data_IF_480477482384
#
_entry.id   IF_480477482384
#
_cell.length_a   1.000
_cell.length_b   1.000
_cell.length_c   1.000
_cell.angle_alpha   90.00
_cell.angle_beta   90.00
_cell.angle_gamma   90.00
#
_symmetry.space_group_name_H-M   'P 1'
#
loop_
_entity.id
_entity.type
_entity.pdbx_description
1 polymer ?
#
# COMPACT_ATOMS: atom_id res chain seq x y z
N UNK A 1 -23.49 12.43 13.10
CA UNK A 1 -22.07 12.49 11.94
C UNK A 1 -21.61 10.92 12.33
N UNK A 2 -21.60 9.82 11.44
CA UNK A 2 -20.43 8.71 11.61
C UNK A 2 -19.15 9.31 11.15
N UNK A 3 -18.16 9.60 11.53
CA UNK A 3 -16.95 9.96 10.75
C UNK A 3 -16.46 8.73 10.50
N UNK A 4 -16.43 8.13 9.53
CA UNK A 4 -15.52 6.98 8.66
C UNK A 4 -14.07 7.22 9.02
N UNK A 5 -13.54 6.54 10.14
CA UNK A 5 -12.16 6.82 10.24
C UNK A 5 -11.52 5.51 9.75
N UNK A 6 -11.23 5.94 8.61
CA UNK A 6 -10.38 5.09 7.84
C UNK A 6 -9.13 5.64 7.10
N UNK A 7 -8.70 6.80 8.34
CA UNK A 7 -7.13 6.78 8.19
C UNK A 7 -5.97 6.20 8.55
N UNK A 8 -5.37 5.90 7.53
CA UNK A 8 -4.05 5.03 7.50
C UNK A 8 -2.99 4.81 8.46
N UNK A 9 -2.64 4.04 9.60
CA UNK A 9 -1.69 4.58 10.62
C UNK A 9 -0.93 4.09 10.38
N UNK A 10 -0.65 3.03 9.83
CA UNK A 10 0.27 2.05 10.06
C UNK A 10 0.54 1.56 8.20
N UNK A 11 1.48 1.36 8.06
CA UNK A 11 2.85 0.76 6.47
C UNK A 11 3.17 0.15 6.56
N UNK A 12 3.54 -1.13 6.04
CA UNK A 12 4.90 -2.02 6.00
C UNK A 12 4.73 -3.21 4.52
N UNK A 13 5.79 -3.27 4.33
CA UNK A 13 5.88 -3.66 3.69
C UNK A 13 6.23 -5.60 3.34
N UNK A 14 6.58 -6.11 2.23
CA UNK A 14 6.71 -7.39 2.08
C UNK A 14 7.56 -7.45 0.65
N UNK A 15 8.72 -8.45 0.09
CA UNK A 15 8.39 -8.45 -1.04
C UNK A 15 7.62 -9.88 -1.41
N UNK A 16 7.46 -9.52 -2.88
CA UNK A 16 6.01 -10.42 -3.02
C UNK A 16 6.56 -12.06 -3.03
N UNK A 17 7.19 -12.40 -3.24
CA UNK A 17 8.10 -13.93 -3.36
C UNK A 17 7.45 -14.20 -1.96
N UNK A 18 7.41 -13.14 -1.02
CA UNK A 18 6.89 -14.02 0.45
C UNK A 18 5.42 -14.44 0.44
N UNK A 19 5.05 -13.45 -0.40
CA UNK A 19 3.42 -14.12 -0.79
C UNK A 19 2.54 -15.03 -1.50
N UNK A 20 3.68 -16.36 -1.51
CA UNK A 20 3.20 -17.47 -2.08
C UNK A 20 2.22 -18.12 -1.41
N UNK A 21 1.36 -18.68 -1.82
CA UNK A 21 0.31 -19.27 -0.47
C UNK A 21 -0.84 -18.32 -0.31
N UNK A 22 -0.86 -17.40 -0.76
CA UNK A 22 -2.50 -16.16 -0.12
C UNK A 22 -3.26 -16.93 -1.25
N UNK A 23 -4.62 -17.08 -0.48
CA UNK A 23 -5.85 -17.39 -1.69
C UNK A 23 -6.24 -16.23 -1.55
N UNK A 24 -6.66 -15.77 -2.67
CA UNK A 24 -7.71 -14.77 -2.94
C UNK A 24 -9.58 -15.51 -2.87
N UNK A 25 -10.02 -14.17 -2.54
CA UNK A 25 -11.34 -14.36 -1.71
C UNK A 25 -12.22 -13.20 -2.88
N UNK A 26 -12.04 -13.92 -3.94
CA UNK A 26 -13.01 -13.23 -4.98
C UNK A 26 -11.91 -11.92 -5.05
N UNK A 27 -12.60 -10.42 -5.58
CA UNK A 27 -11.43 -9.60 -6.31
C UNK A 27 -11.41 -8.27 -4.97
N UNK A 28 -11.92 -8.41 -3.68
CA UNK A 28 -11.34 -7.65 -2.87
C UNK A 28 -11.20 -7.82 -1.52
N UNK A 29 -11.09 -9.32 -1.71
CA UNK A 29 -10.18 -9.77 -0.40
C UNK A 29 -9.18 -11.00 -0.25
N UNK A 30 -8.03 -11.30 0.40
CA UNK A 30 -7.11 -11.86 0.42
C UNK A 30 -6.95 -12.54 1.73
N UNK A 31 -6.39 -14.18 1.79
CA UNK A 31 -6.43 -14.95 3.34
C UNK A 31 -4.64 -15.42 2.61
N UNK A 32 -4.14 -14.77 3.90
CA UNK A 32 -2.40 -15.14 3.30
C UNK A 32 -2.03 -16.53 3.98
N UNK A 33 -3.09 -16.81 4.77
CA UNK A 33 -2.91 -18.44 5.12
C UNK A 33 -2.19 -18.76 6.00
N UNK A 34 -1.03 -18.47 6.38
CA UNK A 34 -0.04 -18.35 7.21
C UNK A 34 0.85 -16.67 7.77
N UNK A 35 1.38 -16.71 9.28
CA UNK A 35 1.93 -15.58 9.18
C UNK A 35 2.72 -15.03 8.25
N UNK A 36 2.92 -13.78 7.79
CA UNK A 36 4.07 -12.98 7.18
C UNK A 36 4.71 -12.25 8.02
N UNK A 37 6.15 -11.97 7.45
CA UNK A 37 6.75 -10.87 8.39
C UNK A 37 6.86 -9.39 7.34
N UNK A 38 5.83 -8.77 7.28
CA UNK A 38 5.46 -7.55 6.94
C UNK A 38 6.97 -6.45 8.04
N UNK A 39 7.50 -5.83 7.31
CA UNK A 39 8.83 -4.68 7.67
C UNK A 39 8.23 -3.93 8.02
N UNK A 40 8.03 -2.94 9.05
CA UNK A 40 7.43 -1.50 9.48
C UNK A 40 7.78 -0.33 8.66
N UNK A 41 7.21 0.07 7.94
CA UNK A 41 8.10 1.81 7.70
C UNK A 41 7.30 2.56 8.50
N UNK A 42 8.78 3.48 8.90
CA UNK A 42 8.88 4.38 10.37
C UNK A 42 8.24 5.75 9.37
N UNK A 43 6.57 5.46 9.68
CA UNK A 43 5.40 6.52 9.22
C UNK A 43 6.03 7.88 10.02
N UNK A 44 5.81 8.65 9.28
CA UNK A 44 5.70 9.84 10.12
C UNK A 44 4.42 10.97 10.05
N UNK A 45 3.22 10.66 10.67
CA UNK A 45 2.00 11.33 10.27
C UNK A 45 1.23 10.09 9.95
N UNK A 46 0.03 10.35 9.43
CA UNK A 46 -0.89 9.20 8.00
C UNK A 46 -0.23 9.06 7.02
N UNK A 47 -0.01 8.06 6.42
CA UNK A 47 -0.41 8.06 5.25
C UNK A 47 -1.86 7.97 4.51
N UNK A 48 -1.97 8.30 3.28
CA UNK A 48 -3.01 8.34 2.21
C UNK A 48 -2.83 6.99 1.14
N UNK A 49 -3.98 6.58 1.32
CA UNK A 49 -4.92 5.66 0.36
C UNK A 49 -5.73 5.91 -0.66
N UNK A 50 -5.18 6.30 -2.11
CA UNK A 50 -6.58 6.67 -2.96
C UNK A 50 -6.85 5.84 -3.82
N UNK A 51 -8.00 5.29 -3.95
CA UNK A 51 -8.35 3.95 -5.02
C UNK A 51 -9.27 4.85 -5.73
N UNK A 52 -9.07 4.24 -6.96
CA UNK A 52 -10.30 4.73 -8.30
C UNK A 52 -10.00 4.05 -9.06
N UNK A 53 -11.23 3.77 -9.86
CA UNK A 53 -11.76 2.37 -10.98
C UNK A 53 -11.89 3.61 -12.12
N UNK A 54 -11.43 2.71 -13.36
CA UNK A 54 -11.25 3.35 -14.42
C UNK A 54 -12.03 1.89 -15.74
N UNK A 55 -12.56 2.09 -16.35
CA UNK A 55 -13.00 1.39 -17.37
C UNK A 55 -12.22 1.62 -18.59
N UNK A 56 -11.51 0.73 -18.87
CA UNK A 56 -10.77 0.80 -20.10
C UNK A 56 -10.68 -0.38 -20.77
N UNK A 57 -10.55 -0.58 -22.27
CA UNK A 57 -11.18 -1.48 -23.13
C UNK A 57 -12.30 -2.84 -22.97
N UNK A 58 -13.18 -1.95 -22.11
CA UNK A 58 -13.89 -2.45 -21.59
C UNK A 58 -13.96 -3.76 -20.32
N UNK A 59 -12.52 -3.47 -20.03
CA UNK A 59 -12.41 -4.53 -18.62
C UNK A 59 -12.38 -3.14 -17.88
N UNK A 60 -12.54 -3.31 -16.53
CA UNK A 60 -12.58 -2.49 -14.86
C UNK A 60 -10.83 -2.70 -14.26
N UNK A 61 -10.37 -1.72 -14.56
CA UNK A 61 -8.80 -1.41 -13.70
C UNK A 61 -9.21 -0.76 -12.59
N UNK A 62 -8.73 -1.20 -11.39
CA UNK A 62 -8.26 -0.14 -9.91
C UNK A 62 -7.15 0.49 -9.99
N UNK A 63 -7.18 1.32 -9.71
CA UNK A 63 -5.79 2.22 -9.66
C UNK A 63 -5.62 2.50 -8.30
N UNK A 64 -4.54 2.20 -7.69
CA UNK A 64 -4.09 2.29 -5.82
C UNK A 64 -3.12 3.34 -5.97
N UNK A 65 -3.05 3.95 -5.16
CA UNK A 65 -2.14 4.92 -5.12
C UNK A 65 -1.64 5.39 -3.28
N UNK A 66 -0.70 4.73 -2.86
CA UNK A 66 -0.74 4.92 -1.81
C UNK A 66 0.85 5.97 -1.61
N UNK A 67 0.49 7.11 -0.89
CA UNK A 67 1.61 8.13 -0.12
C UNK A 67 1.98 8.05 1.21
N UNK A 68 3.12 7.93 1.74
CA UNK A 68 3.77 7.88 2.60
C UNK A 68 4.70 8.92 2.77
N UNK A 69 5.14 9.37 4.14
CA UNK A 69 6.35 10.02 4.55
C UNK A 69 7.02 9.08 5.75
N UNK A 70 8.22 9.23 5.76
CA UNK A 70 8.99 8.29 6.32
C UNK A 70 10.39 9.12 6.90
N UNK A 71 11.06 9.28 7.89
CA UNK A 71 12.55 9.33 8.15
C UNK A 71 13.24 8.48 8.26
N UNK A 72 13.03 6.94 7.13
CA UNK A 72 13.95 6.43 7.34
C UNK A 72 14.35 6.21 5.69
N UNK A 73 15.81 5.80 5.40
CA UNK A 73 16.37 5.37 4.57
C UNK A 73 15.93 4.05 3.83
N UNK A 74 14.85 4.62 2.88
CA UNK A 74 14.03 3.13 2.04
C UNK A 74 14.88 3.05 0.45
N UNK A 75 15.40 2.20 0.35
CA UNK A 75 15.50 1.79 -0.95
C UNK A 75 14.99 0.65 -1.86
N UNK A 76 14.34 1.25 -3.10
CA UNK A 76 13.66 -0.09 -3.58
C UNK A 76 14.43 -0.77 -4.44
N UNK A 77 15.64 -0.87 -4.53
CA UNK A 77 16.44 -1.98 -5.24
C UNK A 77 16.30 -3.17 -5.94
N UNK A 78 15.41 -2.67 -7.01
CA UNK A 78 14.48 -3.46 -8.15
C UNK A 78 13.83 -4.46 -7.50
N UNK A 79 13.09 -4.68 -5.89
CA UNK A 79 12.74 -5.56 -5.30
C UNK A 79 11.09 -5.60 -6.16
N UNK A 80 10.49 -6.21 -5.81
CA UNK A 80 8.95 -6.69 -6.00
C UNK A 80 8.35 -6.27 -4.69
N UNK A 81 7.55 -5.56 -4.60
CA UNK A 81 7.21 -5.36 -2.95
C UNK A 81 5.55 -5.22 -3.36
N UNK A 82 5.09 -5.67 -2.11
CA UNK A 82 3.71 -5.75 -1.75
C UNK A 82 3.69 -4.95 -0.57
N UNK A 83 2.72 -3.62 -0.28
CA UNK A 83 2.62 -2.99 0.85
C UNK A 83 1.23 -3.68 1.94
N UNK A 84 1.73 -3.67 3.09
CA UNK A 84 0.72 -3.55 4.05
C UNK A 84 -0.75 -2.32 4.24
N UNK A 85 -1.29 -1.88 4.57
CA UNK A 85 -2.10 -0.38 5.07
C UNK A 85 -2.79 -1.14 6.26
N UNK A 86 -2.71 -0.49 7.54
CA UNK A 86 -3.92 -0.70 8.65
C UNK A 86 -4.34 0.64 8.59
N UNK A 87 -5.95 0.48 9.20
CA UNK A 87 -6.62 1.44 9.39
C UNK A 87 -6.68 2.10 10.79
N UNK A 88 -7.07 3.40 11.36
CA UNK A 88 -7.00 3.33 12.89
C UNK A 88 -8.56 2.04 13.34
N UNK A 89 -9.43 1.61 12.67
CA UNK A 89 -9.92 0.57 12.89
C UNK A 89 -9.90 -0.73 12.92
N UNK A 90 -8.00 -1.06 12.88
CA UNK A 90 -7.49 -1.81 12.85
C UNK A 90 -7.42 -2.99 11.41
N UNK A 91 -8.32 -2.86 10.36
CA UNK A 91 -8.50 -3.01 9.22
C UNK A 91 -7.13 -3.14 8.36
N UNK A 92 -6.99 -4.39 7.69
CA UNK A 92 -5.27 -4.55 6.98
C UNK A 92 -6.07 -4.20 5.82
N UNK A 93 -5.23 -3.64 4.93
CA UNK A 93 -5.43 -4.05 3.24
C UNK A 93 -4.00 -4.18 2.66
N UNK A 94 -4.09 -4.85 1.63
CA UNK A 94 -2.99 -5.64 1.10
C UNK A 94 -3.34 -4.94 -0.93
N UNK A 95 -1.58 -3.83 -1.00
CA UNK A 95 -1.48 -3.69 -2.58
C UNK A 95 -0.34 -4.54 -2.34
N UNK A 96 -0.75 -5.04 -3.87
CA UNK A 96 0.23 -6.01 -4.75
C UNK A 96 0.32 -7.44 -3.81
N UNK A 97 0.84 -8.34 -4.81
CA UNK A 97 0.10 -9.76 -5.12
C UNK A 97 1.31 -10.51 -5.77
N UNK A 98 1.56 -11.39 -4.82
CA UNK A 98 2.68 -12.51 -6.27
C UNK A 98 2.71 -12.73 -7.61
N UNK A 99 1.59 -11.80 -8.14
CA UNK A 99 1.64 -11.74 -9.56
C UNK A 99 1.69 -10.34 -10.15
N UNK A 100 1.76 -10.50 -11.72
CA UNK A 100 1.33 -9.34 -12.17
C UNK A 100 0.57 -8.85 -12.46
N UNK A 101 0.13 -7.54 -12.34
CA UNK A 101 1.19 -6.44 -12.44
C UNK A 101 1.21 -6.06 -11.37
N UNK A 102 3.13 -5.83 -10.67
CA UNK A 102 3.90 -5.61 -9.14
C UNK A 102 3.35 -4.00 -9.29
N UNK A 103 3.25 -3.23 -7.71
CA UNK A 103 2.90 -2.31 -7.52
C UNK A 103 4.44 -1.36 -7.85
N UNK A 104 4.54 -0.45 -8.35
CA UNK A 104 5.58 0.52 -8.42
C UNK A 104 5.95 1.27 -7.02
N UNK A 105 7.11 1.40 -6.92
CA UNK A 105 7.55 2.04 -6.02
C UNK A 105 8.13 2.96 -5.85
N UNK A 106 8.27 4.75 -6.08
CA UNK A 106 9.14 5.47 -5.84
C UNK A 106 9.24 6.40 -5.01
N UNK A 107 10.47 6.54 -4.75
CA UNK A 107 10.77 7.77 -3.72
C UNK A 107 11.53 9.14 -3.91
N UNK A 108 11.08 9.92 -3.23
CA UNK A 108 11.46 11.16 -3.28
C UNK A 108 11.84 12.26 -2.00
N UNK A 109 13.09 12.45 -1.80
CA UNK A 109 13.33 13.24 -1.30
C UNK A 109 12.50 14.69 -1.42
N UNK A 110 11.72 15.29 0.12
CA UNK A 110 11.33 16.55 0.26
C UNK A 110 11.87 17.42 1.20
N UNK A 111 12.48 18.35 0.13
CA UNK A 111 13.10 20.24 1.03
C UNK A 111 12.09 20.61 0.72
N UNK A 112 11.31 21.21 2.02
CA UNK A 112 10.21 22.38 1.08
C UNK A 112 10.91 23.64 2.05
N UNK A 113 10.93 24.66 1.28
CA UNK A 113 11.06 26.19 1.40
C UNK A 113 10.27 26.84 2.56
N UNK A 114 9.50 25.95 3.36
CA UNK A 114 8.87 26.48 4.68
C UNK A 114 9.26 25.90 5.79
N UNK A 115 9.29 26.48 6.92
CA UNK A 115 9.91 25.33 8.04
C UNK A 115 8.70 24.70 8.54
N UNK A 116 7.51 25.25 7.85
CA UNK A 116 5.63 24.34 8.01
C UNK A 116 5.19 23.31 7.95
N UNK A 117 6.64 22.91 6.49
CA UNK A 117 6.21 21.72 5.90
C UNK A 117 7.12 20.92 6.58
N UNK A 118 6.11 19.46 6.57
CA UNK A 118 7.41 17.86 6.72
C UNK A 118 8.27 18.29 5.48
N UNK A 119 9.38 17.80 5.83
CA UNK A 119 10.69 17.45 5.00
C UNK A 119 11.12 15.96 5.76
N UNK A 120 11.80 15.38 4.33
CA UNK A 120 11.85 14.32 4.52
C UNK A 120 11.38 13.10 3.70
N UNK A 121 11.38 11.69 3.52
CA UNK A 121 11.23 11.29 2.34
C UNK A 121 9.59 10.98 1.92
N UNK A 122 9.54 10.91 1.17
CA UNK A 122 7.86 10.24 0.59
C UNK A 122 8.03 9.27 -0.41
N UNK A 123 7.31 8.39 -0.06
CA UNK A 123 7.14 6.98 -0.58
C UNK A 123 6.36 6.79 -1.28
N UNK A 124 5.71 7.17 -2.67
CA UNK A 124 4.37 6.58 -3.15
C UNK A 124 4.58 5.36 -4.01
N UNK A 125 3.69 4.85 -3.88
CA UNK A 125 3.12 3.14 -4.10
C UNK A 125 2.16 3.26 -5.36
N UNK A 126 2.09 3.02 -6.71
CA UNK A 126 0.96 2.88 -7.44
C UNK A 126 1.12 1.21 -8.11
N UNK A 127 -0.26 0.63 -7.95
CA UNK A 127 0.02 -0.54 -8.38
C UNK A 127 -2.32 -0.48 -9.20
N UNK A 128 -1.92 -0.98 -10.44
CA UNK A 128 -2.87 -1.03 -11.36
C UNK A 128 -3.22 -1.87 -11.03
N UNK A 129 -4.60 -2.85 -10.79
CA UNK A 129 -4.91 -4.18 -10.87
C UNK A 129 -6.23 -4.49 -11.55
N UNK A 130 -6.56 -5.53 -12.47
CA UNK A 130 -8.10 -6.12 -12.37
C UNK A 130 -8.89 -6.22 -11.23
N UNK A 131 -7.95 -6.18 -10.09
CA UNK A 131 -8.23 -6.56 -8.38
C UNK A 131 -8.93 -5.06 -7.73
N UNK A 132 -9.76 -5.64 -7.17
CA UNK A 132 -10.05 -4.07 -5.65
C UNK A 132 -9.04 -3.91 -4.80
N UNK A 133 -8.99 -2.89 -3.92
CA UNK A 133 -7.97 -3.20 -3.09
C UNK A 133 -8.48 -4.06 -1.90
N UNK A 134 -7.24 -4.89 -2.02
CA UNK A 134 -7.76 -6.28 -1.48
C UNK A 134 -7.37 -6.34 0.39
N UNK A 135 -8.98 -6.80 1.05
CA UNK A 135 -8.63 -6.57 2.49
C UNK A 135 -8.14 -8.15 3.04
N UNK A 136 -7.32 -7.88 4.11
CA UNK A 136 -6.88 -9.06 4.47
C UNK A 136 -7.61 -9.76 5.53
N UNK A 137 -8.08 -10.88 5.19
CA UNK A 137 -8.60 -11.81 5.97
C UNK A 137 -8.32 -12.55 7.09
N UNK A 138 -8.40 -12.73 8.39
CA UNK A 138 -7.63 -13.89 9.17
C UNK A 138 -8.24 -15.42 8.77
#
# INVERSE_FOLDING_TARGET
MQQLLQNIIKVEFIETRYLKNMVLLGDHEVSLQYWRNFIDLCLVGLASVVVSQNVENGSRLTSVKLTAHTTDDFHVDHRRLAWRVTTVEGKQYLIGINEQPFPVTTVSDNYPDKATEPSGKIITVSWQTPLDLLEIKA
#
